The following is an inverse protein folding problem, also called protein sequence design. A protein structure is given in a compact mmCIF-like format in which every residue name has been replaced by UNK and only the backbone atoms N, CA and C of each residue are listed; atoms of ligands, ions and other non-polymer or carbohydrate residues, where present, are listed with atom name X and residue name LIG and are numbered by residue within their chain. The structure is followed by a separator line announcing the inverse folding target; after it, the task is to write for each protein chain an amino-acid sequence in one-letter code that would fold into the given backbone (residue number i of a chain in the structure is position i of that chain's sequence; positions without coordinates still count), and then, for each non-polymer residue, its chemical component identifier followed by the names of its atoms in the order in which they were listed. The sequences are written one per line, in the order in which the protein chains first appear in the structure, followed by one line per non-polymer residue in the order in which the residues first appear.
data_IF_236817663522
#
_entry.id   IF_236817663522
#
_cell.length_a   1.000
_cell.length_b   1.000
_cell.length_c   1.000
_cell.angle_alpha   90.00
_cell.angle_beta   90.00
_cell.angle_gamma   90.00
#
_symmetry.space_group_name_H-M   'P 1'
#
loop_
_entity.id
_entity.type
_entity.pdbx_description
1 polymer ?
#
# COMPACT_ATOMS: atom_id res chain seq x y z
N UNK A 1 16.69 9.56 11.79
CA UNK A 1 15.77 8.78 11.12
C UNK A 1 15.47 7.82 12.15
N UNK A 2 16.27 7.16 12.74
CA UNK A 2 16.77 5.77 13.84
C UNK A 2 15.71 6.08 15.07
N UNK A 3 15.51 7.23 15.31
CA UNK A 3 15.10 7.75 16.76
C UNK A 3 13.31 7.91 16.10
N UNK A 4 13.09 8.31 14.97
CA UNK A 4 11.61 8.71 14.39
C UNK A 4 11.07 6.97 14.57
N UNK A 5 12.10 5.88 13.43
CA UNK A 5 11.68 4.84 13.33
C UNK A 5 11.01 3.97 14.87
N UNK A 6 12.03 3.92 15.61
CA UNK A 6 11.73 3.69 16.89
C UNK A 6 10.76 3.73 17.42
N UNK A 7 10.35 4.80 17.60
CA UNK A 7 9.26 5.74 18.22
C UNK A 7 7.89 5.98 17.95
N UNK A 8 7.83 5.82 16.23
CA UNK A 8 6.84 6.01 15.87
C UNK A 8 5.95 4.63 14.89
N UNK A 9 7.38 3.76 14.34
CA UNK A 9 6.93 2.59 13.74
C UNK A 9 7.22 1.57 14.19
N UNK A 10 8.27 1.09 14.46
CA UNK A 10 8.47 -0.19 15.86
C UNK A 10 7.82 -0.21 16.81
N UNK A 11 7.62 0.92 17.09
CA UNK A 11 7.04 0.74 18.60
C UNK A 11 5.30 1.06 18.59
N UNK A 12 4.91 0.72 17.07
CA UNK A 12 3.68 1.14 16.95
C UNK A 12 2.88 -0.49 16.32
N UNK A 13 1.66 -0.95 17.44
CA UNK A 13 1.70 -2.72 16.75
C UNK A 13 0.38 -2.52 15.46
N UNK A 14 0.21 -1.01 15.16
CA UNK A 14 -0.49 -0.64 14.08
C UNK A 14 0.48 -0.62 12.72
N UNK A 15 1.69 -0.38 12.86
CA UNK A 15 2.63 -0.55 11.65
C UNK A 15 3.69 -1.92 11.66
N UNK A 16 3.60 -2.42 10.27
CA UNK A 16 4.19 -3.89 10.21
C UNK A 16 4.82 -3.37 8.51
N UNK A 17 5.87 -3.61 8.58
CA UNK A 17 6.70 -3.45 7.24
C UNK A 17 7.52 -4.95 6.94
N UNK A 18 7.09 -5.45 5.24
CA UNK A 18 7.93 -6.43 5.27
C UNK A 18 8.98 -6.09 3.66
N UNK A 19 9.79 -6.91 3.96
CA UNK A 19 10.91 -6.82 2.79
C UNK A 19 10.24 -8.24 1.55
N UNK A 20 9.88 -7.52 0.31
CA UNK A 20 9.84 -8.26 -0.98
C UNK A 20 10.79 -8.47 -1.34
N UNK A 21 10.96 -10.10 -1.15
CA UNK A 21 12.01 -11.14 -1.77
C UNK A 21 11.40 -11.90 -2.95
N UNK A 22 12.25 -11.30 -4.21
CA UNK A 22 11.71 -12.21 -5.70
C UNK A 22 12.74 -13.34 -5.37
N UNK A 23 12.20 -14.60 -5.54
CA UNK A 23 12.56 -15.99 -5.49
C UNK A 23 12.83 -16.49 -6.29
N UNK A 24 12.73 -15.89 -8.05
CA UNK A 24 12.57 -16.71 -9.45
C UNK A 24 14.21 -16.98 -9.50
N UNK A 25 14.97 -15.94 -9.25
CA UNK A 25 16.29 -16.05 -9.18
C UNK A 25 17.23 -16.54 -8.11
N UNK A 26 16.41 -17.75 -7.54
CA UNK A 26 17.00 -18.33 -6.69
C UNK A 26 17.93 -19.98 -7.62
N UNK A 27 19.28 -19.86 -7.47
CA UNK A 27 20.10 -20.44 -8.21
C UNK A 27 19.84 -22.05 -6.65
N UNK A 28 19.49 -22.59 -7.51
CA UNK A 28 18.89 -24.18 -6.36
C UNK A 28 20.18 -25.05 -5.41
N UNK A 29 20.94 -24.19 -4.73
CA UNK A 29 21.66 -24.33 -3.61
C UNK A 29 21.09 -23.80 -2.61
N UNK A 30 21.17 -24.69 -1.20
CA UNK A 30 20.57 -24.54 -0.22
C UNK A 30 20.57 -23.05 0.66
N UNK A 31 20.78 -22.05 -0.07
CA UNK A 31 21.08 -20.57 0.32
C UNK A 31 20.57 -19.89 -1.07
N UNK A 32 19.65 -19.89 -1.47
CA UNK A 32 19.33 -19.00 -3.20
C UNK A 32 18.32 -17.62 -2.14
N UNK A 33 19.15 -16.83 -1.40
CA UNK A 33 18.58 -15.52 -1.06
C UNK A 33 18.16 -15.15 -2.87
N UNK A 34 16.89 -15.21 -2.34
CA UNK A 34 15.95 -14.19 -3.64
C UNK A 34 16.43 -12.73 -3.46
N UNK A 35 16.08 -12.32 -4.88
CA UNK A 35 16.98 -10.63 -4.78
C UNK A 35 15.59 -9.86 -4.18
N UNK A 36 16.12 -8.86 -3.54
CA UNK A 36 15.18 -7.55 -2.44
C UNK A 36 14.71 -6.67 -3.60
N UNK A 37 13.55 -6.89 -3.53
CA UNK A 37 12.42 -6.54 -4.97
C UNK A 37 12.13 -4.93 -4.37
N UNK A 38 11.64 -5.11 -3.26
CA UNK A 38 11.24 -3.77 -2.46
C UNK A 38 10.45 -3.82 -1.02
N UNK A 39 9.58 -3.30 -0.74
CA UNK A 39 9.18 -2.97 0.70
C UNK A 39 7.53 -3.25 0.29
N UNK A 40 6.99 -3.44 1.35
CA UNK A 40 5.48 -3.90 1.32
C UNK A 40 5.11 -3.61 3.24
N UNK A 41 3.80 -2.66 3.15
CA UNK A 41 4.05 -2.40 4.75
C UNK A 41 2.37 -2.09 4.79
N UNK A 42 1.84 -3.32 5.90
CA UNK A 42 0.16 -2.67 6.97
C UNK A 42 0.83 -1.14 7.49
N UNK A 43 -0.57 -0.47 7.64
CA UNK A 43 -0.17 0.64 8.48
C UNK A 43 -1.52 1.18 8.90
N UNK A 44 -1.26 2.21 9.77
CA UNK A 44 -3.34 2.80 10.51
C UNK A 44 -3.54 1.24 10.74
N UNK A 45 -3.18 -0.09 11.25
CA UNK A 45 -4.03 -1.14 11.66
C UNK A 45 -4.93 -0.57 12.94
N UNK A 46 -6.16 -1.05 12.49
CA UNK A 46 -7.00 -0.87 13.67
C UNK A 46 -7.62 -2.19 14.01
N UNK A 47 -7.69 -2.95 14.99
CA UNK A 47 -8.36 -3.67 15.45
C UNK A 47 -9.66 -3.92 15.55
N UNK A 48 -10.50 -2.87 16.74
CA UNK A 48 -11.45 -2.06 16.54
C UNK A 48 -12.26 -2.63 15.50
N UNK A 49 -11.88 -1.66 14.28
CA UNK A 49 -12.39 -1.58 12.96
C UNK A 49 -12.10 -2.18 12.37
N UNK A 50 -11.11 -3.63 12.72
CA UNK A 50 -10.75 -4.80 11.88
C UNK A 50 -10.43 -4.14 10.43
N UNK A 51 -9.63 -3.50 10.45
CA UNK A 51 -9.26 -2.83 8.95
C UNK A 51 -7.62 -2.31 9.41
N UNK A 52 -6.98 -2.02 8.00
CA UNK A 52 -5.47 -1.86 7.97
C UNK A 52 -5.02 -1.06 6.35
N UNK A 53 -4.16 -0.37 6.02
CA UNK A 53 -3.84 0.49 5.06
C UNK A 53 -2.50 -0.51 4.55
N UNK A 54 -2.58 -1.12 3.63
CA UNK A 54 -1.65 -1.49 2.49
C UNK A 54 -0.95 -1.07 1.69
N UNK A 55 0.26 -0.45 1.54
CA UNK A 55 1.40 0.46 1.12
C UNK A 55 2.36 -0.68 0.50
N UNK A 56 2.71 -0.53 -1.09
CA UNK A 56 4.11 -1.10 -1.45
C UNK A 56 4.65 0.10 -1.90
N UNK A 57 5.98 -0.35 -2.13
CA UNK A 57 7.00 0.23 -2.49
C UNK A 57 7.91 -1.03 -3.82
N UNK A 58 7.80 -0.92 -4.75
CA UNK A 58 8.48 -2.17 -5.18
C UNK A 58 9.35 -1.19 -6.48
N UNK A 59 10.63 -1.77 -6.17
CA UNK A 59 12.09 -1.11 -6.93
C UNK A 59 11.87 -1.47 -8.77
N UNK A 60 12.46 -0.25 -9.06
CA UNK A 60 11.98 -0.03 -10.94
C UNK A 60 12.45 -1.31 -11.33
N UNK A 61 13.31 -1.76 -11.24
CA UNK A 61 14.04 -3.21 -12.05
C UNK A 61 13.22 -4.49 -11.55
N UNK A 62 12.08 -4.16 -11.02
CA UNK A 62 11.07 -4.96 -10.39
C UNK A 62 9.26 -4.62 -11.22
N UNK A 63 9.32 -3.24 -11.79
CA UNK A 63 8.99 -2.54 -12.34
C UNK A 63 7.97 -3.37 -13.51
N UNK A 64 6.25 -3.63 -13.83
CA UNK A 64 5.88 -4.15 -14.80
C UNK A 64 6.51 -6.24 -14.72
N UNK A 65 6.80 -6.02 -13.58
CA UNK A 65 7.30 -7.91 -13.75
C UNK A 65 5.96 -8.55 -12.79
N UNK A 66 6.20 -9.53 -11.80
CA UNK A 66 5.10 -10.26 -11.24
C UNK A 66 4.88 -10.40 -9.74
N UNK A 67 6.20 -9.10 -9.58
CA UNK A 67 6.51 -9.63 -8.13
C UNK A 67 5.66 -8.39 -7.51
N UNK A 68 5.10 -6.62 -7.84
CA UNK A 68 3.92 -6.39 -7.22
C UNK A 68 3.09 -6.88 -6.97
N UNK A 69 2.38 -7.61 -8.12
CA UNK A 69 1.05 -8.29 -7.88
C UNK A 69 0.96 -9.35 -6.81
N UNK A 70 2.43 -10.25 -6.73
CA UNK A 70 2.39 -11.16 -6.00
C UNK A 70 2.46 -10.58 -4.32
N UNK A 71 3.44 -9.57 -4.45
CA UNK A 71 3.67 -9.21 -2.80
C UNK A 71 2.11 -8.57 -2.47
N UNK A 72 1.41 -7.63 -3.12
CA UNK A 72 -0.12 -7.24 -2.45
C UNK A 72 -0.84 -8.21 -2.36
N UNK A 73 -0.94 -9.32 -3.44
CA UNK A 73 -2.45 -10.39 -3.44
C UNK A 73 -1.53 -11.71 -1.89
N UNK A 74 -0.36 -11.60 -1.58
CA UNK A 74 -0.18 -12.37 -0.77
C UNK A 74 -0.70 -11.61 0.95
N UNK A 75 -0.36 -10.15 0.61
CA UNK A 75 -0.46 -9.81 1.76
C UNK A 75 -2.52 -9.33 2.09
N UNK A 76 -3.05 -9.52 0.88
CA UNK A 76 -3.95 -9.54 0.55
C UNK A 76 -5.18 -10.22 1.35
N UNK A 77 -4.81 -11.90 0.92
CA UNK A 77 -5.04 -13.27 1.27
C UNK A 77 -4.99 -13.20 2.35
N UNK A 78 -2.86 -12.85 3.20
CA UNK A 78 -3.07 -12.75 4.66
C UNK A 78 -4.24 -11.97 5.56
N UNK A 79 -4.71 -11.02 5.22
CA UNK A 79 -5.29 -9.82 5.97
C UNK A 79 -6.74 -9.86 5.12
N UNK A 80 -7.73 -10.68 4.21
CA UNK A 80 -9.07 -10.61 4.45
C UNK A 80 -9.34 -12.14 4.24
N UNK A 81 -8.51 -13.07 4.15
CA UNK A 81 -9.21 -14.15 4.42
C UNK A 81 -9.16 -14.73 5.98
N UNK A 82 -10.34 -15.54 6.03
CA UNK A 82 -10.68 -15.79 7.21
C UNK A 82 -9.92 -16.58 8.10
N UNK A 83 -9.84 -16.82 8.93
CA UNK A 83 -8.91 -17.49 10.29
C UNK A 83 -8.92 -19.12 9.38
N UNK A 84 -10.44 -19.63 9.19
CA UNK A 84 -10.38 -20.88 8.22
C UNK A 84 -8.94 -21.21 7.40
N UNK A 85 -9.05 -20.48 6.27
CA UNK A 85 -7.93 -20.41 5.37
C UNK A 85 -6.74 -19.72 6.15
N UNK A 86 -6.74 -19.38 7.32
CA UNK A 86 -5.13 -19.10 7.29
C UNK A 86 -4.77 -17.51 7.42
N UNK A 87 -5.91 -16.51 7.30
CA UNK A 87 -5.76 -15.08 7.41
C UNK A 87 -6.42 -14.58 8.88
N UNK A 88 -6.18 -13.34 8.22
CA UNK A 88 -6.65 -12.65 9.46
C UNK A 88 -8.21 -12.02 9.85
N UNK A 89 -9.16 -12.50 8.34
CA UNK A 89 -10.64 -11.92 8.24
C UNK A 89 -10.97 -10.67 8.66
N UNK A 90 -10.71 -9.60 8.47
CA UNK A 90 -9.72 -8.02 8.34
C UNK A 90 -11.53 -8.02 7.74
N UNK A 91 -12.05 -6.95 8.10
CA UNK A 91 -13.15 -6.29 7.16
C UNK A 91 -12.78 -5.29 5.77
N UNK A 92 -11.74 -4.95 5.97
CA UNK A 92 -11.25 -3.83 5.15
C UNK A 92 -9.64 -3.41 4.86
N UNK A 93 -9.24 -3.74 3.56
CA UNK A 93 -8.00 -3.17 3.81
C UNK A 93 -8.01 -2.06 2.59
N UNK A 94 -7.19 -0.98 2.57
CA UNK A 94 -7.64 0.37 2.20
C UNK A 94 -6.06 0.38 1.62
N UNK A 95 -6.13 1.29 0.54
CA UNK A 95 -4.94 1.59 -0.76
C UNK A 95 -4.97 3.27 -0.76
N UNK A 96 -3.89 4.09 -0.54
CA UNK A 96 -3.57 5.76 -0.28
C UNK A 96 -2.59 5.72 -1.47
N UNK A 97 -2.90 6.52 -2.29
CA UNK A 97 -2.15 7.32 -3.29
C UNK A 97 -1.67 8.73 -3.24
N UNK A 98 -1.03 9.33 -3.94
CA UNK A 98 -1.02 10.45 -4.54
C UNK A 98 -2.15 10.70 -5.60
N UNK A 99 -3.32 11.47 -5.75
CA UNK A 99 -4.57 11.24 -6.74
C UNK A 99 -4.07 11.39 -8.03
N UNK A 100 -2.86 12.14 -8.46
CA UNK A 100 -1.95 12.16 -9.76
C UNK A 100 -1.05 10.91 -9.83
N UNK A 101 -0.76 10.19 -8.99
CA UNK A 101 -0.18 8.98 -9.09
C UNK A 101 -0.43 8.48 -10.21
N UNK A 102 -0.64 7.94 -11.23
CA UNK A 102 -1.36 6.64 -12.23
C UNK A 102 -0.68 5.89 -12.13
N UNK A 103 -0.01 5.26 -12.10
CA UNK A 103 0.87 4.23 -11.90
C UNK A 103 0.10 3.79 -10.40
N UNK A 104 0.57 4.15 -9.43
CA UNK A 104 -0.18 3.50 -8.65
C UNK A 104 -1.55 3.06 -8.25
N UNK A 105 -2.33 4.05 -8.70
CA UNK A 105 -3.67 3.67 -9.09
C UNK A 105 -4.14 2.88 -9.56
N UNK A 106 -3.34 2.67 -11.06
CA UNK A 106 -3.09 1.60 -11.97
C UNK A 106 -3.34 0.17 -11.07
N UNK A 107 -2.04 0.13 -10.14
CA UNK A 107 -2.10 -1.13 -9.43
C UNK A 107 -3.31 -1.42 -8.63
N UNK A 108 -3.46 -0.67 -7.77
CA UNK A 108 -4.28 -0.90 -6.87
C UNK A 108 -6.15 -1.35 -7.58
N UNK A 109 -6.44 -1.03 -8.92
CA UNK A 109 -7.59 -0.85 -9.72
C UNK A 109 -7.18 -2.72 -10.34
N UNK A 110 -5.97 -2.65 -10.59
CA UNK A 110 -5.70 -4.33 -11.05
C UNK A 110 -5.33 -5.46 -9.89
N UNK A 111 -5.28 -4.77 -8.66
CA UNK A 111 -5.63 -5.79 -7.45
C UNK A 111 -6.76 -5.93 -6.82
N UNK A 112 -7.86 -5.38 -7.66
CA UNK A 112 -9.18 -5.42 -7.30
C UNK A 112 -9.67 -3.87 -6.45
N UNK A 113 -9.24 -3.49 -5.97
CA UNK A 113 -9.15 -2.56 -4.92
C UNK A 113 -10.36 -1.11 -5.33
N UNK A 114 -11.23 -1.09 -5.04
CA UNK A 114 -13.07 -0.26 -5.52
C UNK A 114 -12.54 1.24 -4.92
N UNK A 115 -12.29 2.12 -6.12
CA UNK A 115 -12.24 3.35 -5.85
C UNK A 115 -13.32 4.48 -5.31
N UNK A 116 -12.91 5.03 -4.35
CA UNK A 116 -14.14 5.37 -2.96
C UNK A 116 -13.77 6.87 -3.04
N UNK A 117 -12.94 7.30 -3.57
CA UNK A 117 -12.47 8.92 -3.84
C UNK A 117 -11.62 9.52 -3.54
N UNK A 118 -11.72 10.79 -3.68
CA UNK A 118 -10.19 11.74 -3.47
C UNK A 118 -10.46 13.01 -2.38
N UNK A 119 -9.39 12.57 -1.18
CA UNK A 119 -9.55 13.37 -0.35
C UNK A 119 -8.81 14.47 -0.18
N UNK A 120 -9.02 15.50 -0.66
CA UNK A 120 -8.39 17.10 -1.00
C UNK A 120 -7.48 17.66 0.02
N UNK A 121 -6.46 17.99 0.08
CA UNK A 121 -5.57 18.31 0.99
C UNK A 121 -5.31 17.37 2.63
N UNK A 122 -5.37 15.98 1.78
CA UNK A 122 -5.42 15.14 3.06
C UNK A 122 -4.07 15.44 3.67
N UNK A 123 -2.94 15.70 2.78
CA UNK A 123 -1.67 15.10 3.57
C UNK A 123 -0.27 16.02 2.88
N UNK A 124 0.22 17.07 4.05
CA UNK A 124 1.71 17.48 3.80
C UNK A 124 2.75 16.49 3.00
N UNK A 125 3.08 17.19 1.93
CA UNK A 125 3.82 16.31 0.95
C UNK A 125 4.95 17.20 0.37
N UNK A 126 6.01 17.16 1.18
CA UNK A 126 7.80 18.34 1.16
C UNK A 126 8.10 17.23 -0.34
N UNK A 127 8.17 18.34 -1.15
CA UNK A 127 8.88 17.75 -2.56
C UNK A 127 8.06 17.06 -3.44
N UNK A 128 6.85 17.06 -4.18
CA UNK A 128 6.26 16.77 -4.90
C UNK A 128 6.13 17.61 -5.80
N UNK A 129 5.79 17.31 -7.09
CA UNK A 129 5.45 18.66 -8.10
C UNK A 129 3.74 19.07 -8.52
N UNK A 130 3.09 19.00 -7.54
CA UNK A 130 1.49 19.04 -7.14
C UNK A 130 1.24 19.84 -6.13
N UNK A 131 2.20 20.75 -5.71
CA UNK A 131 2.18 21.92 -4.57
C UNK A 131 1.04 22.82 -5.21
N UNK A 132 0.16 22.74 -4.52
CA UNK A 132 -0.76 23.87 -4.03
C UNK A 132 -0.61 25.17 -3.83
N UNK A 133 -0.91 26.20 -4.41
CA UNK A 133 0.14 27.51 -4.33
C UNK A 133 0.26 27.53 -2.77
N UNK A 134 0.93 27.62 -2.14
CA UNK A 134 1.65 28.14 -0.94
C UNK A 134 1.43 29.25 -0.53
N UNK A 135 2.07 30.32 -1.60
CA UNK A 135 1.90 31.25 -1.50
C UNK A 135 0.74 32.27 -1.30
N UNK A 136 -0.36 31.53 -1.84
CA UNK A 136 -1.90 31.34 -1.33
C UNK A 136 -2.62 31.09 -0.24
N UNK A 137 -1.83 29.51 -0.08
CA UNK A 137 -2.57 29.32 1.24
C UNK A 137 -2.20 30.50 2.01
N UNK A 138 -0.76 30.84 2.68
CA UNK A 138 0.12 31.68 3.51
C UNK A 138 -0.51 32.94 3.47
N UNK A 139 -0.88 33.77 2.54
CA UNK A 139 -1.53 35.08 2.77
C UNK A 139 -2.95 34.47 3.14
N UNK A 140 -3.77 33.76 2.81
CA UNK A 140 -4.95 33.05 3.03
C UNK A 140 -5.20 33.24 4.63
N UNK A 141 -4.33 32.54 5.12
CA UNK A 141 -4.20 32.30 6.57
C UNK A 141 -3.62 33.23 7.35
N UNK A 142 -2.82 34.06 6.75
CA UNK A 142 -1.69 35.19 7.91
C UNK A 142 -0.21 34.59 8.47
N UNK A 143 -0.15 33.10 7.99
CA UNK A 143 0.59 32.19 8.39
C UNK A 143 1.87 32.18 7.70
N UNK A 144 3.20 32.24 8.25
CA UNK A 144 4.17 32.14 7.62
C UNK A 144 5.01 30.20 7.71
N UNK A 145 5.38 29.41 6.62
CA UNK A 145 6.26 28.67 7.06
C UNK A 145 5.35 27.49 6.01
N UNK A 146 4.18 27.89 5.34
CA UNK A 146 3.32 26.60 5.22
C UNK A 146 3.83 25.47 4.77
N UNK A 147 3.47 24.12 4.57
CA UNK A 147 3.85 22.89 4.00
C UNK A 147 2.83 22.91 2.47
N UNK A 148 3.54 21.91 1.23
CA UNK A 148 2.46 22.05 0.36
C UNK A 148 1.77 20.81 0.66
N UNK A 149 0.86 20.79 0.28
CA UNK A 149 -0.21 19.73 0.48
C UNK A 149 -0.30 18.78 -1.00
N UNK A 150 -1.02 17.70 -0.61
CA UNK A 150 -1.17 16.73 -1.60
C UNK A 150 -2.62 16.51 -1.00
N UNK A 151 -3.54 15.77 -2.73
CA UNK A 151 -4.87 15.21 -2.69
C UNK A 151 -4.53 13.62 -2.77
N UNK A 152 -5.03 12.78 -2.03
CA UNK A 152 -5.22 11.62 -1.93
C UNK A 152 -6.10 10.62 -2.73
N UNK A 153 -6.31 9.81 -3.18
CA UNK A 153 -6.92 8.97 -3.90
C UNK A 153 -6.94 7.89 -2.98
N UNK A 154 -8.41 7.79 -2.68
CA UNK A 154 -8.63 6.61 -1.40
C UNK A 154 -9.35 4.92 -2.31
N UNK A 155 -8.47 4.21 -1.93
CA UNK A 155 -9.76 2.81 -2.49
C UNK A 155 -9.38 1.28 -1.52
N UNK A 156 -10.49 0.48 -1.52
CA UNK A 156 -10.53 -0.28 -0.61
C UNK A 156 -10.91 -1.57 -1.27
N UNK A 157 -10.84 -2.85 -0.67
CA UNK A 157 -11.67 -4.06 -0.24
C UNK A 157 -12.09 -4.01 0.92
N UNK A 158 -13.24 -4.51 0.14
CA UNK A 158 -13.95 -5.19 1.71
C UNK A 158 -14.70 -6.80 2.11
N UNK A 159 -14.49 -6.96 3.05
CA UNK A 159 -14.65 -8.67 3.23
C UNK A 159 -15.56 -9.34 2.58
N UNK A 160 -16.85 -8.99 2.42
CA UNK A 160 -17.90 -9.72 1.62
C UNK A 160 -17.76 -9.86 0.28
N UNK A 161 -17.26 -8.33 -0.50
CA UNK A 161 -16.91 -8.75 -2.05
C UNK A 161 -15.28 -9.10 -2.10
N UNK A 162 -14.69 -9.90 -1.36
CA UNK A 162 -13.41 -10.83 -0.99
C UNK A 162 -14.07 -12.34 -1.46
N UNK A 163 -15.23 -12.41 -0.64
CA UNK A 163 -15.47 -13.60 -0.62
C UNK A 163 -16.18 -14.36 -1.54
N UNK A 164 -17.12 -12.67 -2.39
CA UNK A 164 -17.72 -13.13 -3.32
C UNK A 164 -16.63 -13.20 -4.46
N UNK A 165 -16.36 -12.50 -4.99
CA UNK A 165 -15.40 -12.74 -6.44
C UNK A 165 -13.73 -12.16 -6.24
N UNK A 166 -13.52 -11.25 -5.41
CA UNK A 166 -12.22 -10.49 -5.33
C UNK A 166 -10.98 -11.25 -5.16
N UNK A 167 -11.63 -11.89 -4.12
CA UNK A 167 -10.18 -13.12 -4.12
C UNK A 167 -9.69 -13.49 -4.86
N UNK A 168 -10.64 -13.85 -6.01
CA UNK A 168 -10.18 -15.66 -7.02
C UNK A 168 -10.06 -14.38 -8.18
N UNK A 169 -10.22 -13.44 -8.28
CA UNK A 169 -9.43 -12.48 -9.57
C UNK A 169 -8.42 -12.17 -8.87
N UNK A 170 -7.67 -11.73 -7.62
CA UNK A 170 -6.51 -11.35 -7.19
C UNK A 170 -5.93 -13.12 -7.11
N UNK A 171 -6.00 -13.90 -7.18
CA UNK A 171 -5.81 -15.59 -7.07
C UNK A 171 -5.11 -14.96 -8.42
N UNK A 172 -5.73 -14.81 -9.44
CA UNK A 172 -5.53 -14.99 -10.58
C UNK A 172 -4.62 -14.32 -11.74
N UNK A 173 -4.71 -13.18 -10.89
CA UNK A 173 -3.65 -11.62 -10.84
C UNK A 173 -2.35 -12.34 -10.62
N UNK A 174 -2.36 -13.12 -9.57
CA UNK A 174 -0.60 -13.51 -9.16
C UNK A 174 -0.08 -14.32 -9.84
N UNK A 175 -0.89 -15.19 -10.23
CA UNK A 175 -0.76 -16.43 -11.25
C UNK A 175 -0.12 -16.11 -12.66
N UNK A 176 -0.63 -14.77 -13.21
CA UNK A 176 -0.26 -14.40 -14.79
C UNK A 176 1.37 -14.28 -14.67
N UNK A 177 1.70 -15.29 -15.58
CA UNK A 177 3.07 -15.07 -16.07
C UNK A 177 3.18 -13.59 -16.63
N UNK A 178 3.68 -12.75 -16.96
CA UNK A 178 4.36 -12.19 -17.25
C UNK A 178 6.47 -12.43 -17.64
#
# INVERSE_FOLDING_TARGET
MREVYDKSIRSDPGECFYAVIDKTHANGGERSTGKYAGIIALSATSTTNTSTELGALIFPDFHRTHVASNAIGLLLLWTLDPPSRGGLGLRRVEWKCHAENLASRRVAERMTFEFEGIARWQRVFPGGKVSLRIDELERRSGTTGEKPGRHTAMYSIVWDEWDDDKRAKVVAQMERTR
#
